data_IF_276496231447
#
_entry.id   IF_276496231447
#
_cell.length_a   1.000
_cell.length_b   1.000
_cell.length_c   1.000
_cell.angle_alpha   90.00
_cell.angle_beta   90.00
_cell.angle_gamma   90.00
#
_symmetry.space_group_name_H-M   'P 1'
#
loop_
_entity.id
_entity.type
_entity.pdbx_description
1 polymer ?
#
# COMPACT_ATOMS: atom_id res chain seq x y z
N UNK A 1 -13.34 -12.75 -4.36
CA UNK A 1 -12.54 -11.97 -4.72
C UNK A 1 -12.91 -10.69 -5.20
N UNK A 2 -12.33 -9.84 -4.87
CA UNK A 2 -12.12 -8.47 -4.29
C UNK A 2 -11.07 -8.06 -5.38
N UNK A 3 -10.61 -6.66 -5.60
CA UNK A 3 -9.46 -5.98 -5.80
C UNK A 3 -9.53 -4.59 -5.20
N UNK A 4 -8.58 -4.54 -4.67
CA UNK A 4 -8.10 -3.13 -3.98
C UNK A 4 -6.75 -2.52 -4.84
N UNK A 5 -7.19 -1.34 -5.26
CA UNK A 5 -5.61 -0.62 -5.75
C UNK A 5 -5.20 0.87 -4.70
N UNK A 6 -3.82 0.14 -4.55
CA UNK A 6 -2.89 1.12 -3.89
C UNK A 6 -2.31 2.12 -4.52
N UNK A 7 -2.26 3.02 -4.04
CA UNK A 7 -1.05 4.37 -4.57
C UNK A 7 -0.11 4.70 -3.92
N UNK A 8 0.92 4.05 -3.72
CA UNK A 8 2.22 4.18 -2.93
C UNK A 8 3.45 5.13 -3.23
N UNK A 9 3.07 6.34 -2.49
CA UNK A 9 4.53 6.97 -2.71
C UNK A 9 5.68 6.17 -2.81
N UNK A 10 6.57 5.86 -3.63
CA UNK A 10 8.12 5.08 -4.09
C UNK A 10 9.29 5.52 -2.48
N UNK A 11 9.12 6.57 -2.09
CA UNK A 11 9.94 6.26 -0.74
C UNK A 11 9.31 5.35 0.58
N UNK A 12 8.13 5.50 0.71
CA UNK A 12 7.66 4.46 1.40
C UNK A 12 7.43 2.95 1.04
N UNK A 13 7.64 2.94 -0.52
CA UNK A 13 6.83 1.61 -1.05
C UNK A 13 7.82 0.13 -0.31
N UNK A 14 8.85 0.34 0.01
CA UNK A 14 9.87 -0.36 1.16
C UNK A 14 9.22 -1.19 2.05
N UNK A 15 8.44 -0.44 2.79
CA UNK A 15 7.94 -0.52 4.43
C UNK A 15 6.34 -0.92 4.11
N UNK A 16 5.24 -0.30 3.01
CA UNK A 16 4.08 -0.83 2.54
C UNK A 16 4.29 -2.44 1.81
N UNK A 17 5.57 -3.02 1.04
CA UNK A 17 5.53 -4.47 0.60
C UNK A 17 5.81 -5.06 1.58
N UNK A 18 6.92 -4.38 2.20
CA UNK A 18 7.04 -5.58 4.49
C UNK A 18 5.89 -6.10 4.54
N UNK A 19 4.88 -5.27 4.80
CA UNK A 19 4.05 -5.70 5.79
C UNK A 19 2.45 -6.41 4.39
N UNK A 20 2.65 -6.19 3.29
CA UNK A 20 2.04 -6.61 2.34
C UNK A 20 2.45 -8.63 2.22
N UNK A 21 4.05 -8.40 2.04
CA UNK A 21 4.88 -9.56 2.40
C UNK A 21 3.94 -10.57 3.92
N UNK A 22 4.07 -9.65 4.73
CA UNK A 22 3.75 -10.47 6.07
C UNK A 22 2.29 -11.02 6.03
N UNK A 23 1.48 -10.33 5.33
CA UNK A 23 -0.21 -10.48 5.23
C UNK A 23 -0.22 -11.75 4.54
N UNK A 24 0.85 -11.86 3.35
CA UNK A 24 0.67 -13.19 2.42
C UNK A 24 -0.70 -12.90 1.64
N UNK A 25 -0.43 -11.77 1.21
CA UNK A 25 -1.94 -11.49 0.14
C UNK A 25 -1.40 -11.27 -1.30
N UNK A 26 -2.31 -11.55 -2.49
CA UNK A 26 -2.19 -11.82 -3.62
C UNK A 26 -2.09 -10.23 -4.48
N UNK A 27 -0.69 -10.17 -4.35
CA UNK A 27 -0.28 -8.92 -5.25
C UNK A 27 0.38 -8.37 -6.53
N UNK A 28 0.27 -7.73 -7.44
CA UNK A 28 0.70 -7.26 -8.48
C UNK A 28 0.93 -5.88 -8.69
N UNK A 29 2.38 -5.41 -9.31
CA UNK A 29 2.02 -3.87 -9.03
C UNK A 29 1.76 -3.73 -11.25
N UNK A 30 0.94 -3.03 -10.84
CA UNK A 30 0.46 -2.62 -12.64
C UNK A 30 0.49 -1.23 -12.86
N UNK A 31 1.61 -0.60 -12.25
CA UNK A 31 2.15 0.50 -12.77
C UNK A 31 3.02 1.71 -11.61
N UNK A 32 3.46 3.15 -12.60
CA UNK A 32 4.05 4.08 -11.62
C UNK A 32 3.23 4.79 -12.14
N UNK A 33 2.61 6.20 -11.13
CA UNK A 33 2.18 7.52 -11.25
C UNK A 33 3.07 8.45 -12.27
N UNK A 34 2.71 9.36 -12.64
CA UNK A 34 3.01 10.73 -12.94
C UNK A 34 4.17 11.08 -11.54
N UNK A 35 3.98 11.26 -10.58
CA UNK A 35 3.80 11.80 -8.87
C UNK A 35 4.51 10.95 -8.38
N UNK A 36 5.52 10.11 -8.62
CA UNK A 36 5.97 8.76 -8.03
C UNK A 36 5.38 7.80 -7.59
N UNK A 37 4.23 7.74 -7.16
CA UNK A 37 3.24 6.63 -6.61
C UNK A 37 3.42 5.40 -7.60
N UNK A 38 3.87 4.13 -6.78
CA UNK A 38 3.83 2.74 -7.46
C UNK A 38 2.35 2.27 -7.20
N UNK A 39 1.64 2.11 -8.10
CA UNK A 39 0.34 1.90 -8.44
C UNK A 39 0.55 -0.45 -7.88
N UNK A 40 -0.59 -0.10 -6.80
CA UNK A 40 -0.22 -1.72 -6.34
C UNK A 40 -1.45 -2.48 -6.14
N UNK A 41 -2.00 -3.77 -7.38
CA UNK A 41 -3.47 -4.23 -7.00
C UNK A 41 -3.23 -5.28 -5.97
N UNK A 42 -3.92 -5.06 -5.28
CA UNK A 42 -4.53 -6.29 -4.21
C UNK A 42 -5.75 -7.19 -4.48
N UNK A 43 -5.57 -8.58 -4.68
CA UNK A 43 -6.63 -9.49 -4.62
C UNK A 43 -6.88 -10.26 -3.49
N UNK A 44 -7.86 -9.98 -3.06
CA UNK A 44 -8.24 -10.55 -1.75
C UNK A 44 -9.89 -11.14 -1.57
N UNK A 45 -10.35 -12.13 -0.95
CA UNK A 45 -11.39 -12.82 -0.14
C UNK A 45 -11.81 -12.11 0.39
N UNK A 46 -12.95 -12.51 0.95
CA UNK A 46 -13.99 -11.81 1.22
C UNK A 46 -13.38 -11.80 3.52
N UNK A 47 -12.43 -12.95 3.77
CA UNK A 47 -12.04 -13.30 4.82
C UNK A 47 -10.98 -12.71 5.15
N UNK A 48 -10.08 -12.19 4.04
CA UNK A 48 -9.04 -11.29 3.98
C UNK A 48 -9.68 -9.66 3.67
N UNK A 49 -10.44 -9.33 4.13
CA UNK A 49 -10.94 -7.72 4.34
C UNK A 49 -10.34 -7.18 4.82
N UNK A 50 -9.96 -7.86 6.35
CA UNK A 50 -10.24 -6.63 7.46
C UNK A 50 -8.49 -6.59 7.31
N UNK A 51 -7.05 -7.33 6.78
CA UNK A 51 -6.19 -7.19 6.11
C UNK A 51 -5.57 -5.95 4.74
N UNK A 52 -6.93 -5.93 4.47
CA UNK A 52 -6.82 -5.36 3.25
C UNK A 52 -6.86 -3.63 4.09
N UNK A 53 -8.39 -3.28 4.69
CA UNK A 53 -8.25 -2.02 5.54
C UNK A 53 -7.10 -1.63 6.59
N UNK A 54 -6.38 -3.18 7.20
CA UNK A 54 -4.79 -2.40 7.74
C UNK A 54 -4.16 -1.85 6.91
N UNK A 55 -3.76 -2.51 5.64
CA UNK A 55 -3.06 -1.95 4.78
C UNK A 55 -3.16 -0.47 4.40
N UNK A 56 -4.42 -0.31 4.52
CA UNK A 56 -5.11 1.40 3.92
C UNK A 56 -4.61 2.03 4.93
N UNK A 57 -4.74 1.82 6.43
CA UNK A 57 -4.35 2.49 7.78
C UNK A 57 -3.05 2.61 7.61
N UNK A 58 -2.13 1.70 7.22
CA UNK A 58 -0.35 1.51 7.11
C UNK A 58 -0.53 2.72 6.33
N UNK A 59 -1.01 2.70 5.03
CA UNK A 59 -0.13 3.32 3.52
C UNK A 59 -0.58 5.02 4.15
N UNK A 60 -1.89 4.93 4.69
CA UNK A 60 -2.25 6.49 5.52
C UNK A 60 -1.44 7.25 6.27
N UNK A 61 -0.58 6.20 7.45
CA UNK A 61 -0.26 6.49 8.17
C UNK A 61 1.71 6.59 7.91
N UNK A 62 1.79 6.08 6.97
CA UNK A 62 3.28 6.28 6.27
C UNK A 62 3.40 7.70 5.37
N UNK A 63 1.75 7.76 4.83
CA UNK A 63 1.91 9.31 4.05
C UNK A 63 2.04 10.24 4.84
N UNK A 64 1.19 10.19 6.02
CA UNK A 64 1.72 11.54 6.93
C UNK A 64 3.33 11.41 7.80
N UNK A 65 3.66 10.33 7.98
CA UNK A 65 4.77 10.41 8.35
C UNK A 65 6.08 10.83 7.48
N UNK A 66 5.56 10.84 6.17
CA UNK A 66 6.15 11.31 5.01
C UNK A 66 6.45 12.94 5.01
N UNK A 67 4.93 13.17 5.61
CA UNK A 67 4.83 14.74 4.87
C UNK A 67 5.65 15.42 6.35
N UNK A 68 5.55 14.45 7.40
CA UNK A 68 6.35 15.01 8.55
C UNK A 68 7.85 15.02 8.35
N UNK A 69 8.01 14.34 7.82
CA UNK A 69 9.53 14.60 7.27
C UNK A 69 10.15 15.71 6.44
N UNK A 70 9.41 15.86 5.68
CA UNK A 70 9.62 16.87 4.13
C UNK A 70 9.58 18.25 5.48
N UNK A 71 8.85 18.68 6.16
CA UNK A 71 8.61 20.23 6.79
C UNK A 71 9.76 20.05 7.58
N UNK A 72 10.87 19.12 7.72
CA UNK A 72 12.35 19.32 8.90
C UNK A 72 13.20 20.03 8.28
#
# INVERSE_FOLDING_TARGET
MRKAEFFVPSEVMAEFAQELASKNLSNSITGTTEENEVIVEIEYDRDEADEVDELEELLEKLREELEEEEDK
#
